data_IF_926192177299
#
_entry.id   IF_926192177299
#
_cell.length_a   1.000
_cell.length_b   1.000
_cell.length_c   1.000
_cell.angle_alpha   90.00
_cell.angle_beta   90.00
_cell.angle_gamma   90.00
#
_symmetry.space_group_name_H-M   'P 1'
#
loop_
_entity.id
_entity.type
_entity.pdbx_description
1 polymer ?
#
# COMPACT_ATOMS: atom_id res chain seq x y z
N UNK A 1 -6.09 7.32 -17.92
CA UNK A 1 -5.02 8.27 -18.52
C UNK A 1 -4.16 7.56 -19.64
N UNK A 2 -4.05 8.65 -20.70
CA UNK A 2 -3.33 8.51 -21.72
C UNK A 2 -1.74 8.01 -21.77
N UNK A 3 -0.85 7.06 -21.97
CA UNK A 3 0.53 6.91 -22.33
C UNK A 3 1.44 7.91 -22.02
N UNK A 4 1.23 8.77 -22.79
CA UNK A 4 1.87 10.34 -22.68
C UNK A 4 1.84 11.08 -21.45
N UNK A 5 0.68 11.09 -20.77
CA UNK A 5 0.11 11.26 -19.69
C UNK A 5 0.72 10.88 -18.12
N UNK A 6 1.04 9.47 -18.17
CA UNK A 6 1.40 8.79 -17.67
C UNK A 6 3.11 8.92 -17.54
N UNK A 7 3.84 9.01 -18.86
CA UNK A 7 5.08 9.09 -18.61
C UNK A 7 5.78 10.41 -18.53
N UNK A 8 4.76 11.65 -18.53
CA UNK A 8 5.35 12.66 -17.79
C UNK A 8 4.90 12.77 -16.71
N UNK A 9 3.65 12.34 -16.03
CA UNK A 9 3.84 12.15 -14.69
C UNK A 9 4.89 11.77 -13.91
N UNK A 10 4.88 10.43 -14.56
CA UNK A 10 6.09 9.68 -13.79
C UNK A 10 7.65 10.46 -13.21
N UNK A 11 7.81 11.14 -14.72
CA UNK A 11 8.86 11.74 -15.12
C UNK A 11 8.90 12.30 -13.98
N UNK A 12 8.22 13.61 -13.90
CA UNK A 12 8.08 14.34 -13.22
C UNK A 12 8.18 14.01 -11.50
N UNK A 13 7.60 13.08 -11.05
CA UNK A 13 7.62 12.81 -9.47
C UNK A 13 9.13 12.14 -9.32
N UNK A 14 9.66 11.52 -10.53
CA UNK A 14 11.09 11.16 -10.19
C UNK A 14 12.02 11.94 -9.93
N UNK A 15 11.79 13.29 -10.54
CA UNK A 15 12.29 14.65 -9.79
C UNK A 15 12.42 15.06 -8.93
N UNK A 16 11.85 14.73 -7.96
CA UNK A 16 11.10 14.79 -6.81
C UNK A 16 12.00 14.04 -5.49
N UNK A 17 11.99 14.63 -4.67
CA UNK A 17 12.83 13.12 -3.60
C UNK A 17 11.82 12.42 -2.87
N UNK A 18 12.09 11.17 -3.11
CA UNK A 18 11.60 10.13 -2.91
C UNK A 18 10.17 10.01 -1.65
N UNK A 19 8.95 9.26 -1.56
CA UNK A 19 8.20 9.61 -0.25
C UNK A 19 8.56 8.75 0.30
N UNK A 20 8.82 9.88 2.09
CA UNK A 20 9.38 9.41 2.89
C UNK A 20 8.96 8.69 3.53
N UNK A 21 10.02 7.50 4.22
CA UNK A 21 9.37 6.13 5.14
C UNK A 21 8.39 6.45 6.22
N UNK A 22 8.96 7.68 6.93
CA UNK A 22 7.93 8.01 8.03
C UNK A 22 6.43 8.35 7.81
N UNK A 23 6.32 8.72 6.40
CA UNK A 23 5.39 9.41 6.09
C UNK A 23 4.22 7.89 5.80
N UNK A 24 4.75 7.24 5.12
CA UNK A 24 4.03 5.91 4.76
C UNK A 24 4.04 4.95 6.14
N UNK A 25 4.61 4.50 7.12
CA UNK A 25 4.74 4.04 8.21
C UNK A 25 3.27 4.87 9.06
N UNK A 26 3.45 6.18 9.01
CA UNK A 26 2.45 6.72 9.59
C UNK A 26 0.84 7.12 9.06
N UNK A 27 1.02 6.92 7.73
CA UNK A 27 -0.56 6.85 7.45
C UNK A 27 -0.73 5.09 7.58
N UNK A 28 0.32 4.35 7.04
CA UNK A 28 -0.47 2.50 7.47
C UNK A 28 -0.73 2.57 8.93
N UNK A 29 -0.18 2.97 10.03
CA UNK A 29 -0.07 3.15 11.81
C UNK A 29 -1.82 3.51 11.70
N UNK A 30 -2.04 4.73 11.03
CA UNK A 30 -3.41 5.33 11.17
C UNK A 30 -4.60 4.59 10.63
N UNK A 31 -4.17 4.10 9.70
CA UNK A 31 -4.93 2.88 8.68
C UNK A 31 -5.32 2.14 9.90
N UNK A 32 -4.48 0.66 10.38
CA UNK A 32 -4.23 -0.12 11.09
C UNK A 32 -5.56 -0.12 12.34
N UNK A 33 -5.37 1.61 12.89
CA UNK A 33 -6.02 1.62 13.89
C UNK A 33 -7.68 2.08 13.47
N UNK A 34 -7.91 2.34 12.44
CA UNK A 34 -9.19 2.57 11.85
C UNK A 34 -9.89 1.40 11.45
N UNK A 35 -9.11 0.51 11.42
CA UNK A 35 -9.27 -0.58 11.10
C UNK A 35 -10.04 -1.57 11.79
N UNK A 36 -9.08 -1.66 13.27
CA UNK A 36 -9.08 -2.26 14.26
C UNK A 36 -10.68 -1.39 15.35
N UNK A 37 -10.92 0.01 15.08
CA UNK A 37 -12.05 0.71 15.40
C UNK A 37 -12.94 0.52 14.59
N UNK A 38 -13.46 0.11 13.69
CA UNK A 38 -14.48 -0.41 13.01
C UNK A 38 -14.66 0.89 11.95
N UNK A 39 -13.96 1.90 11.73
CA UNK A 39 -14.37 2.76 11.26
C UNK A 39 -14.73 2.01 9.35
N UNK A 40 -14.31 0.97 9.06
CA UNK A 40 -14.81 0.87 7.91
C UNK A 40 -16.05 -0.25 7.99
N UNK A 41 -16.62 -0.69 9.09
CA UNK A 41 -17.82 -1.55 9.48
C UNK A 41 -18.64 -1.49 8.33
N UNK A 42 -19.17 -0.03 8.12
CA UNK A 42 -20.25 0.40 7.28
C UNK A 42 -20.52 0.20 6.19
N UNK A 43 -19.14 0.68 5.78
CA UNK A 43 -18.81 0.70 4.42
C UNK A 43 -18.36 -0.90 4.00
N UNK A 44 -17.90 -1.60 4.50
CA UNK A 44 -17.83 -3.35 4.74
C UNK A 44 -18.80 -3.32 4.28
N UNK A 45 -20.36 -2.94 4.84
CA UNK A 45 -21.28 -3.84 4.60
C UNK A 45 -21.75 -3.26 3.38
N UNK A 46 -22.01 -1.80 3.34
CA UNK A 46 -22.48 -1.26 1.85
C UNK A 46 -21.70 -1.64 0.34
N UNK A 47 -20.49 -2.09 0.71
CA UNK A 47 -19.52 -2.63 -0.55
C UNK A 47 -20.15 -4.13 -0.58
N UNK A 48 -20.52 -4.85 0.17
CA UNK A 48 -20.68 -6.43 0.49
C UNK A 48 -19.36 -7.15 0.34
N UNK A 49 -18.73 -6.18 0.64
CA UNK A 49 -17.47 -7.31 0.96
C UNK A 49 -17.01 -8.26 2.55
N UNK A 50 -17.83 -8.15 2.69
CA UNK A 50 -18.01 -9.25 4.27
C UNK A 50 -17.34 -10.02 4.08
N UNK A 51 -17.35 -11.01 2.97
CA UNK A 51 -16.85 -12.01 2.56
C UNK A 51 -15.10 -12.04 3.00
N UNK A 52 -14.55 -11.05 2.06
CA UNK A 52 -13.01 -10.80 1.63
C UNK A 52 -12.94 -9.68 2.90
N UNK A 53 -13.23 -9.47 3.69
CA UNK A 53 -12.86 -8.46 4.99
C UNK A 53 -13.55 -8.83 6.32
N UNK A 54 -13.04 -10.14 6.65
CA UNK A 54 -13.40 -10.93 7.75
C UNK A 54 -13.06 -10.42 9.36
N UNK A 55 -13.51 -10.34 9.85
CA UNK A 55 -12.50 -9.84 11.03
C UNK A 55 -11.10 -10.86 11.59
N UNK A 56 -10.95 -12.21 11.15
CA UNK A 56 -9.87 -12.45 11.22
C UNK A 56 -8.65 -11.74 9.97
N UNK A 57 -9.16 -11.11 8.81
CA UNK A 57 -8.38 -10.50 8.10
C UNK A 57 -8.16 -9.42 8.25
N UNK A 58 -9.20 -8.55 8.64
CA UNK A 58 -9.05 -7.26 9.36
C UNK A 58 -7.94 -7.17 10.99
N UNK A 59 -7.90 -8.05 11.65
CA UNK A 59 -6.99 -7.98 12.36
C UNK A 59 -5.66 -8.14 12.12
N UNK A 60 -5.57 -9.37 11.04
CA UNK A 60 -4.17 -9.69 10.39
C UNK A 60 -3.76 -8.51 10.02
N UNK A 61 -4.37 -8.23 8.92
CA UNK A 61 -3.96 -6.87 7.81
C UNK A 61 -3.29 -5.52 8.94
N UNK A 62 -4.67 -5.11 10.16
CA UNK A 62 -3.90 -4.38 10.57
C UNK A 62 -2.55 -4.43 11.88
N UNK A 63 -2.55 -5.83 12.29
CA UNK A 63 -1.18 -6.20 13.08
C UNK A 63 -0.11 -5.93 11.91
N UNK A 64 0.04 -6.15 11.09
CA UNK A 64 0.95 -6.06 9.75
C UNK A 64 1.27 -4.03 9.45
N UNK A 65 0.19 -3.74 9.50
CA UNK A 65 0.21 -2.24 9.17
C UNK A 65 0.88 -1.23 10.26
N UNK A 66 0.89 -1.76 11.87
CA UNK A 66 1.25 -1.32 12.46
C UNK A 66 2.79 -0.61 12.81
N UNK A 67 3.05 0.63 13.18
CA UNK A 67 4.03 1.19 13.22
C UNK A 67 5.29 0.34 13.55
N UNK A 68 5.24 -0.46 14.42
CA UNK A 68 6.40 -1.25 15.42
C UNK A 68 6.48 -2.58 14.11
N UNK A 69 5.25 -2.88 13.50
CA UNK A 69 5.52 -4.15 12.63
C UNK A 69 6.62 -3.61 11.67
N UNK A 70 5.79 -2.29 10.54
CA UNK A 70 6.23 -2.06 9.29
C UNK A 70 7.96 -1.35 9.52
N UNK A 71 7.83 -0.78 10.81
CA UNK A 71 9.70 -0.07 11.29
C UNK A 71 10.44 -1.60 11.22
N UNK A 72 9.91 -2.56 11.69
CA UNK A 72 11.24 -3.38 12.02
C UNK A 72 11.22 -4.66 11.05
N UNK A 73 10.17 -4.43 9.97
CA UNK A 73 10.47 -4.84 8.20
C UNK A 73 11.48 -4.18 7.52
N UNK A 74 11.22 -2.85 7.83
CA UNK A 74 12.40 -1.67 7.02
C UNK A 74 13.46 -2.21 7.91
N UNK A 75 13.78 -2.38 8.87
CA UNK A 75 14.98 -2.87 9.30
C UNK A 75 15.77 -4.05 9.22
N UNK A 76 14.84 -5.26 9.00
CA UNK A 76 15.27 -6.37 8.63
C UNK A 76 15.27 -6.76 7.25
N UNK A 77 13.99 -6.09 6.03
CA UNK A 77 14.13 -6.68 5.01
C UNK A 77 14.44 -5.51 3.55
N UNK A 78 14.58 -3.88 4.05
CA UNK A 78 14.43 -2.99 3.53
C UNK A 78 16.13 -2.00 3.93
N UNK A 79 17.36 -3.19 4.08
CA UNK A 79 18.39 -2.31 4.78
C UNK A 79 18.39 -1.29 5.49
N UNK A 80 17.16 -1.11 6.87
CA UNK A 80 17.54 -0.06 7.81
C UNK A 80 16.98 1.52 7.03
N UNK A 81 16.30 1.99 8.43
CA UNK A 81 16.42 3.44 7.65
C UNK A 81 17.48 4.80 7.13
N UNK A 82 19.10 3.94 8.08
CA UNK A 82 19.74 5.36 7.39
C UNK A 82 20.49 4.73 6.08
N UNK A 83 19.90 3.71 4.97
CA UNK A 83 20.91 3.18 3.64
C UNK A 83 20.19 4.12 3.01
N UNK A 84 20.94 5.26 2.42
CA UNK A 84 20.21 6.27 1.17
C UNK A 84 20.54 5.58 0.11
N UNK A 85 21.85 4.92 0.00
CA UNK A 85 22.74 4.44 -1.33
C UNK A 85 22.03 3.13 -2.09
N UNK A 86 20.85 3.01 -1.05
CA UNK A 86 20.50 1.33 -1.39
C UNK A 86 18.85 1.71 -1.96
N UNK A 87 18.07 3.02 -2.07
CA UNK A 87 17.36 3.26 -2.62
C UNK A 87 16.97 2.62 -3.91
N UNK A 88 15.63 2.00 -4.05
CA UNK A 88 15.82 2.14 -5.71
C UNK A 88 14.82 3.29 -5.82
N UNK A 89 14.97 4.18 -6.58
CA UNK A 89 14.57 5.37 -7.16
C UNK A 89 13.66 5.96 -8.26
N UNK A 90 13.28 4.49 -8.46
CA UNK A 90 12.74 4.38 -9.85
C UNK A 90 10.97 4.08 -10.05
N UNK A 91 10.84 3.72 -11.06
CA UNK A 91 9.44 3.09 -11.06
C UNK A 91 8.97 1.64 -11.36
N UNK A 92 8.50 1.21 -10.35
CA UNK A 92 7.83 -0.30 -10.38
C UNK A 92 6.61 -0.44 -11.00
N UNK A 93 6.56 -1.54 -11.88
CA UNK A 93 5.23 -2.03 -12.58
C UNK A 93 4.83 -3.63 -11.45
N UNK A 94 3.77 -3.61 -10.57
CA UNK A 94 3.00 -4.42 -10.08
C UNK A 94 1.94 -4.83 -11.28
N UNK A 95 2.23 -6.56 -11.47
CA UNK A 95 1.08 -7.33 -11.93
C UNK A 95 0.96 -7.96 -11.24
N UNK A 96 -0.30 -7.89 -10.65
CA UNK A 96 -1.29 -8.69 -9.68
C UNK A 96 -1.40 -10.14 -10.39
N UNK A 97 -1.65 -11.48 -9.50
CA UNK A 97 -2.35 -12.63 -10.41
C UNK A 97 -3.48 -12.54 -8.95
N UNK A 98 -4.78 -12.76 -9.44
CA UNK A 98 -5.97 -13.07 -9.21
C UNK A 98 -5.66 -14.05 -7.69
N UNK A 99 -5.09 -15.00 -7.78
CA UNK A 99 -5.43 -15.78 -6.56
C UNK A 99 -5.11 -15.37 -4.72
N UNK A 100 -4.35 -13.93 -4.49
CA UNK A 100 -4.28 -14.16 -3.72
C UNK A 100 -4.80 -12.45 -3.83
N UNK A 101 -5.87 -12.20 -2.37
CA UNK A 101 -6.73 -11.30 -2.12
C UNK A 101 -5.60 -10.12 -1.60
N UNK A 102 -5.64 -9.02 -1.47
CA UNK A 102 -5.36 -7.36 -1.21
C UNK A 102 -3.76 -7.57 -1.67
N UNK A 103 -3.42 -8.57 -1.90
CA UNK A 103 -1.69 -8.51 -2.74
C UNK A 103 -1.22 -7.35 -3.91
N UNK A 104 -2.35 -6.76 -4.37
CA UNK A 104 -1.55 -5.77 -4.95
C UNK A 104 -1.34 -3.99 -4.31
N UNK A 105 -2.79 -4.34 -3.06
CA UNK A 105 -2.59 -3.35 -2.34
C UNK A 105 -1.21 -3.72 -1.24
N UNK A 106 -0.91 -4.62 -0.72
CA UNK A 106 0.59 -5.01 -0.03
C UNK A 106 1.39 -4.68 -1.40
N UNK A 107 1.85 -5.32 -2.69
CA UNK A 107 3.03 -4.87 -3.21
C UNK A 107 3.19 -3.23 -3.44
N UNK A 108 2.13 -2.67 -3.66
CA UNK A 108 2.23 -1.21 -3.90
C UNK A 108 3.23 -0.53 -1.82
N UNK A 109 2.06 -0.61 -0.67
CA UNK A 109 2.91 -0.47 0.21
C UNK A 109 4.43 -0.85 0.50
N UNK A 110 5.08 -2.17 -0.40
CA UNK A 110 6.37 -2.43 0.15
C UNK A 110 6.86 -1.64 -0.85
N UNK A 111 6.79 -1.42 -2.17
CA UNK A 111 7.40 -0.10 -2.95
C UNK A 111 7.42 0.89 -2.08
N UNK A 112 6.32 1.57 -1.56
CA UNK A 112 6.72 2.67 -1.03
C UNK A 112 7.38 3.21 -0.02
N UNK A 113 7.11 1.88 0.69
CA UNK A 113 8.55 1.90 1.96
C UNK A 113 9.89 1.78 1.54
N UNK A 114 10.27 1.00 0.24
CA UNK A 114 11.35 1.08 -0.75
C UNK A 114 11.60 2.32 -0.84
N UNK A 115 10.75 3.40 -1.10
CA UNK A 115 10.98 4.39 -1.68
C UNK A 115 10.86 4.71 -3.19
N UNK A 116 9.70 3.83 -4.06
CA UNK A 116 9.82 3.57 -5.07
C UNK A 116 8.16 4.54 -5.88
N UNK A 117 8.40 5.05 -6.65
CA UNK A 117 6.85 5.24 -7.51
C UNK A 117 5.71 3.93 -7.78
N UNK A 118 4.72 3.42 -7.68
CA UNK A 118 4.08 2.25 -7.81
C UNK A 118 3.35 2.47 -9.13
N UNK A 119 3.43 1.37 -10.08
CA UNK A 119 2.17 1.65 -10.77
C UNK A 119 1.26 -0.11 -10.95
N UNK A 120 0.55 -0.09 -10.86
CA UNK A 120 -0.17 -1.00 -10.14
C UNK A 120 -1.55 -1.60 -11.20
N UNK A 121 -1.15 -2.89 -12.36
CA UNK A 121 -2.49 -3.03 -12.74
C UNK A 121 -2.63 -4.40 -12.04
N UNK A 122 -4.30 -4.60 -11.71
CA UNK A 122 -4.56 -5.45 -10.69
C UNK A 122 -5.15 -6.79 -11.91
N UNK A 123 -5.32 -7.63 -11.09
CA UNK A 123 -5.66 -9.09 -12.22
C UNK A 123 -7.17 -8.66 -12.24
N UNK A 124 -8.03 -8.75 -13.48
CA UNK A 124 -9.48 -8.60 -13.53
C UNK A 124 -10.03 -9.51 -12.20
N UNK A 125 -9.70 -10.22 -11.75
CA UNK A 125 -10.03 -11.34 -10.75
C UNK A 125 -9.61 -10.57 -9.15
N UNK A 126 -9.09 -9.41 -9.33
CA UNK A 126 -9.16 -8.72 -8.01
C UNK A 126 -10.88 -8.06 -7.19
N UNK A 127 -10.94 -8.52 -6.63
CA UNK A 127 -12.60 -7.85 -5.73
C UNK A 127 -12.84 -6.86 -5.77
N UNK A 128 -11.93 -5.72 -5.91
CA UNK A 128 -11.77 -4.53 -5.61
C UNK A 128 -10.94 -3.93 -4.21
N UNK A 129 -10.56 -4.97 -3.41
CA UNK A 129 -10.25 -4.65 -2.43
C UNK A 129 -8.90 -3.95 -2.48
N UNK A 130 -7.94 -4.54 -2.91
CA UNK A 130 -7.13 -3.86 -3.38
C UNK A 130 -7.25 -1.89 -3.66
N UNK A 131 -8.01 -1.66 -4.12
CA UNK A 131 -8.48 -0.72 -4.35
C UNK A 131 -8.68 0.41 -3.30
N UNK A 132 -9.87 -0.59 -3.07
CA UNK A 132 -10.30 0.09 -1.58
C UNK A 132 -9.28 0.98 -0.70
N UNK A 133 -8.32 -0.74 -0.07
CA UNK A 133 -7.36 -0.22 0.81
C UNK A 133 -6.61 1.53 -0.03
N UNK A 134 -5.86 1.06 -1.11
CA UNK A 134 -5.11 2.09 -1.81
C UNK A 134 -6.08 3.36 -1.55
N UNK A 135 -7.28 3.66 -1.88
CA UNK A 135 -7.51 4.86 -1.61
C UNK A 135 -8.18 5.33 -0.13
N UNK A 136 -8.42 4.33 0.89
CA UNK A 136 -8.81 4.96 2.03
C UNK A 136 -6.63 5.53 2.58
N UNK A 137 -6.01 5.06 1.65
CA UNK A 137 -4.58 5.39 2.23
C UNK A 137 -4.35 6.79 1.89
N UNK A 138 -4.35 7.07 0.39
CA UNK A 138 -4.47 8.44 0.41
C UNK A 138 -5.40 8.96 0.47
N UNK A 139 -6.15 9.20 1.27
CA UNK A 139 -7.10 9.98 2.02
C UNK A 139 -6.57 10.38 3.79
N UNK A 140 -5.52 9.49 4.23
CA UNK A 140 -5.28 9.97 5.35
C UNK A 140 -4.15 10.68 5.25
#
# INVERSE_FOLDING_TARGET
MRYDELEQKTTALLEQPPLSRTVVIEACSRFSELLNGGAYDEKIREYGMEKLLTGEMISRAASLLRADALKKRVETELSGFQNQFLMPLGVLMHVTAGNMTGIGAYSVLEGLLAGNINLLKLSSEDDGLSVFLLRELIRI
#
